data_IF_126124601804
#
_entry.id   IF_126124601804
#
_cell.length_a   1.000
_cell.length_b   1.000
_cell.length_c   1.000
_cell.angle_alpha   90.00
_cell.angle_beta   90.00
_cell.angle_gamma   90.00
#
_symmetry.space_group_name_H-M   'P 1'
#
loop_
_entity.id
_entity.type
_entity.pdbx_description
1 polymer ?
#
# COMPACT_ATOMS: atom_id res chain seq x y z
N UNK A 1 10.95 -5.33 -6.88
CA UNK A 1 9.96 -6.10 -6.41
C UNK A 1 9.06 -5.14 -5.65
N UNK A 2 7.76 -5.46 -6.32
CA UNK A 2 6.55 -5.15 -5.83
C UNK A 2 5.86 -5.42 -4.56
N UNK A 3 5.37 -5.28 -3.23
CA UNK A 3 4.87 -5.70 -2.43
C UNK A 3 3.41 -5.21 -2.16
N UNK A 4 2.23 -5.99 -2.21
CA UNK A 4 1.02 -5.06 -2.05
C UNK A 4 0.02 -6.66 -1.37
N UNK A 5 -1.18 -6.05 -1.46
CA UNK A 5 -1.95 -7.16 -1.21
C UNK A 5 -2.44 -8.15 -2.01
N UNK A 6 -3.30 -9.05 -2.02
CA UNK A 6 -3.92 -9.79 -3.17
C UNK A 6 -4.63 -9.20 -4.22
N UNK A 7 -3.90 -9.54 -5.02
CA UNK A 7 -4.68 -8.93 -6.22
C UNK A 7 -3.59 -7.87 -7.07
N UNK A 8 -2.83 -7.34 -6.40
CA UNK A 8 -1.36 -6.53 -7.11
C UNK A 8 -0.95 -7.20 -8.38
N UNK A 9 -0.49 -8.54 -8.13
CA UNK A 9 -0.53 -9.27 -9.50
C UNK A 9 -1.36 -9.16 -10.84
N UNK A 10 -2.45 -8.89 -10.44
CA UNK A 10 -3.53 -8.81 -11.48
C UNK A 10 -3.59 -7.60 -11.93
N UNK A 11 -3.41 -6.33 -11.00
CA UNK A 11 -3.56 -5.06 -11.70
C UNK A 11 -2.18 -4.59 -12.56
N UNK A 12 -0.92 -5.02 -11.69
CA UNK A 12 0.45 -5.63 -12.63
C UNK A 12 0.14 -5.93 -14.18
N UNK A 13 -0.91 -7.06 -14.21
CA UNK A 13 -0.68 -7.58 -15.58
C UNK A 13 -1.58 -6.99 -16.86
N UNK A 14 -2.64 -5.90 -15.80
CA UNK A 14 -3.80 -5.45 -16.47
C UNK A 14 -3.11 -3.84 -16.89
N UNK A 15 -1.79 -3.44 -16.20
CA UNK A 15 -1.51 -1.98 -16.57
C UNK A 15 -0.87 -2.51 -17.59
N UNK A 16 0.20 -3.41 -17.67
CA UNK A 16 0.97 -4.20 -18.81
C UNK A 16 -0.06 -4.34 -19.99
N UNK A 17 -1.11 -4.65 -19.96
CA UNK A 17 -1.76 -5.26 -21.43
C UNK A 17 -2.77 -3.97 -21.67
N UNK A 18 -3.24 -2.63 -20.82
CA UNK A 18 -3.52 -0.88 -21.32
C UNK A 18 -2.30 -0.84 -22.19
N UNK A 19 -1.24 -0.84 -21.62
CA UNK A 19 0.34 -0.30 -22.18
C UNK A 19 0.99 -0.83 -23.26
N UNK A 20 0.22 -2.26 -23.78
CA UNK A 20 0.99 -2.98 -24.92
C UNK A 20 1.42 -2.17 -26.17
N UNK A 21 0.62 -1.52 -26.62
CA UNK A 21 1.13 -0.94 -27.74
C UNK A 21 2.43 0.11 -27.35
N UNK A 22 2.99 1.14 -26.04
CA UNK A 22 3.91 1.62 -25.70
C UNK A 22 5.07 0.67 -25.61
N UNK A 23 4.73 -0.66 -24.74
CA UNK A 23 5.85 -1.37 -24.50
C UNK A 23 6.47 -2.34 -25.81
N UNK A 24 5.86 -2.40 -26.63
CA UNK A 24 5.94 -3.19 -27.86
C UNK A 24 6.98 -1.98 -28.47
N UNK A 25 6.57 -1.11 -28.76
CA UNK A 25 6.93 -0.08 -29.73
C UNK A 25 8.75 0.41 -29.38
N UNK A 26 8.70 0.62 -27.63
CA UNK A 26 10.29 0.89 -26.98
C UNK A 26 10.85 -0.24 -27.21
N UNK A 27 10.38 -1.87 -27.10
CA UNK A 27 11.08 -2.42 -27.09
C UNK A 27 12.06 -2.36 -28.83
N UNK A 28 11.18 -2.59 -29.80
CA UNK A 28 11.77 -2.64 -30.90
C UNK A 28 12.32 -1.35 -31.90
N UNK A 29 11.77 -0.14 -31.11
CA UNK A 29 12.78 1.07 -31.73
C UNK A 29 13.48 1.60 -30.64
N UNK A 30 13.60 1.45 -29.46
CA UNK A 30 14.58 2.07 -28.62
C UNK A 30 15.47 0.83 -28.22
N UNK A 31 15.53 -0.42 -28.10
CA UNK A 31 15.51 -1.45 -27.63
C UNK A 31 15.48 -1.92 -26.23
N UNK A 32 14.83 -1.41 -25.76
CA UNK A 32 14.45 -1.20 -24.09
C UNK A 32 13.96 -2.66 -23.27
N UNK A 33 14.68 -2.83 -22.37
CA UNK A 33 13.93 -4.29 -21.96
C UNK A 33 12.63 -4.24 -21.89
N UNK A 34 12.04 -5.63 -21.88
CA UNK A 34 10.48 -5.67 -21.72
C UNK A 34 10.45 -5.53 -20.31
N UNK A 35 9.10 -4.59 -19.92
CA UNK A 35 8.96 -4.38 -18.39
C UNK A 35 7.99 -4.99 -17.83
N UNK A 36 7.79 -6.20 -18.27
CA UNK A 36 6.88 -7.11 -18.17
C UNK A 36 7.98 -8.07 -17.06
N UNK A 37 9.32 -8.11 -17.41
CA UNK A 37 9.80 -9.11 -16.82
C UNK A 37 10.79 -8.40 -15.95
N UNK A 38 10.61 -6.93 -15.43
CA UNK A 38 11.61 -6.13 -14.67
C UNK A 38 10.96 -6.10 -13.30
N UNK A 39 9.29 -6.44 -13.38
CA UNK A 39 8.48 -6.26 -11.87
C UNK A 39 8.46 -7.43 -11.88
N UNK A 40 9.11 -8.02 -10.65
CA UNK A 40 8.40 -8.66 -9.63
C UNK A 40 7.12 -8.49 -9.18
N UNK A 41 6.29 -9.30 -8.56
CA UNK A 41 5.11 -8.43 -7.53
C UNK A 41 5.11 -10.04 -6.56
N UNK A 42 5.26 -9.69 -5.34
CA UNK A 42 5.03 -10.47 -4.03
C UNK A 42 3.85 -9.89 -3.57
N UNK A 43 2.70 -10.61 -3.39
CA UNK A 43 1.36 -10.71 -2.51
C UNK A 43 1.60 -11.20 -1.20
N UNK A 44 1.41 -10.07 -0.16
CA UNK A 44 1.36 -10.28 1.52
C UNK A 44 -0.07 -10.40 2.00
N UNK A 45 -0.25 -10.66 3.18
CA UNK A 45 -1.32 -10.91 3.75
C UNK A 45 -0.61 -10.31 5.26
N UNK A 46 -1.91 -10.10 6.47
CA UNK A 46 -1.09 -10.21 8.17
C UNK A 46 -0.01 -10.92 8.48
N UNK A 47 1.07 -10.44 8.91
CA UNK A 47 2.47 -11.40 9.37
C UNK A 47 3.48 -11.22 8.87
N UNK A 48 4.60 -12.08 8.46
CA UNK A 48 5.87 -11.77 7.82
C UNK A 48 5.71 -11.35 6.65
N UNK A 49 6.27 -10.00 5.88
CA UNK A 49 6.23 -9.89 4.60
C UNK A 49 7.51 -9.95 3.61
N UNK A 50 8.79 -9.47 4.49
CA UNK A 50 10.19 -9.33 4.22
C UNK A 50 11.06 -9.95 5.36
N UNK A 51 11.63 -10.44 5.05
CA UNK A 51 13.17 -10.79 6.06
C UNK A 51 14.02 -11.11 5.58
N UNK A 52 15.29 -9.87 5.51
CA UNK A 52 16.67 -10.20 4.41
C UNK A 52 17.76 -9.61 5.00
N UNK A 53 18.72 -9.67 5.37
CA UNK A 53 19.90 -8.79 5.71
C UNK A 53 19.34 -8.34 6.98
N UNK A 54 19.07 -8.16 7.87
CA UNK A 54 18.67 -8.27 9.24
C UNK A 54 17.69 -6.56 8.81
N UNK A 55 16.92 -6.78 7.60
CA UNK A 55 15.88 -5.93 7.39
C UNK A 55 14.40 -6.81 7.76
N UNK A 56 13.52 -6.39 8.69
CA UNK A 56 12.25 -7.20 8.83
C UNK A 56 11.50 -6.11 8.77
N UNK A 57 10.32 -6.79 7.58
CA UNK A 57 9.21 -6.41 7.41
C UNK A 57 7.86 -7.24 7.89
N UNK A 58 6.94 -6.42 8.70
CA UNK A 58 5.94 -7.58 9.30
C UNK A 58 4.42 -6.25 8.89
N UNK A 59 3.20 -6.99 8.23
CA UNK A 59 1.77 -6.38 8.24
C UNK A 59 0.66 -6.28 9.15
N UNK A 60 0.34 -5.74 9.42
CA UNK A 60 -0.99 -5.62 10.46
C UNK A 60 -2.22 -5.65 9.70
N UNK A 61 -3.39 -6.21 9.60
CA UNK A 61 -4.45 -5.82 8.65
C UNK A 61 -5.13 -4.34 9.83
N UNK A 62 -5.38 -3.25 9.14
CA UNK A 62 -5.96 -2.72 9.71
C UNK A 62 -7.88 -2.48 9.05
N UNK A 63 -8.38 -1.98 10.23
CA UNK A 63 -9.89 -1.51 9.57
C UNK A 63 -10.02 -0.63 8.93
N UNK A 64 -9.76 -0.71 7.39
CA UNK A 64 -10.38 0.05 6.25
C UNK A 64 -11.59 0.13 5.30
N UNK A 65 -13.20 -0.08 5.98
CA UNK A 65 -13.91 0.08 5.08
C UNK A 65 -13.99 0.90 4.07
N UNK A 66 -14.70 0.64 2.78
CA UNK A 66 -15.16 -1.18 2.67
C UNK A 66 -13.95 -1.62 2.01
N UNK A 67 -12.74 -1.29 2.07
CA UNK A 67 -11.33 -2.32 1.80
C UNK A 67 -11.03 -2.91 2.90
N UNK A 68 -11.22 -4.14 2.59
CA UNK A 68 -10.43 -5.05 3.21
C UNK A 68 -8.87 -5.71 3.45
N UNK A 69 -8.36 -5.56 2.43
CA UNK A 69 -6.70 -5.49 2.29
C UNK A 69 -5.97 -4.41 2.34
N UNK A 70 -6.44 -3.75 3.30
CA UNK A 70 -5.08 -2.55 3.65
C UNK A 70 -4.13 -3.21 4.95
N UNK A 71 -2.83 -2.84 5.06
CA UNK A 71 -2.33 -3.13 5.96
C UNK A 71 -1.15 -2.40 6.30
N UNK A 72 -1.10 -1.66 7.61
CA UNK A 72 -0.04 -1.04 8.24
C UNK A 72 1.28 -1.81 7.98
N UNK A 73 2.50 -1.34 7.95
CA UNK A 73 3.53 -1.68 7.52
C UNK A 73 4.33 -1.56 8.98
N UNK A 74 5.31 -2.35 9.71
CA UNK A 74 6.57 -2.27 10.44
C UNK A 74 7.95 -2.42 9.76
N UNK A 75 8.59 -1.90 9.62
CA UNK A 75 9.82 -2.34 9.28
C UNK A 75 10.69 -1.73 10.19
N UNK A 76 11.37 -2.58 10.50
CA UNK A 76 12.43 -2.60 11.47
C UNK A 76 14.30 -3.39 11.16
N UNK A 77 14.92 -2.68 11.31
CA UNK A 77 16.45 -2.57 10.78
C UNK A 77 17.57 -2.15 11.80
N UNK A 78 18.45 -3.05 11.94
CA UNK A 78 19.39 -2.29 13.41
C UNK A 78 19.04 -2.01 13.95
N UNK A 79 18.31 -2.41 14.68
CA UNK A 79 17.70 -1.80 15.88
C UNK A 79 16.72 -0.52 15.75
N UNK A 80 16.44 -0.06 14.92
CA UNK A 80 15.27 1.33 14.60
C UNK A 80 14.01 0.12 13.69
N UNK A 81 13.03 1.48 13.53
CA UNK A 81 11.95 0.63 13.34
C UNK A 81 11.17 2.35 13.05
N UNK A 82 10.27 1.86 11.93
CA UNK A 82 9.50 2.80 11.43
C UNK A 82 7.74 2.25 11.31
N UNK A 83 6.79 2.67 11.39
CA UNK A 83 5.27 1.87 11.12
C UNK A 83 4.38 2.95 10.28
N UNK A 84 4.42 2.47 9.32
CA UNK A 84 3.38 3.16 8.37
C UNK A 84 1.33 3.09 8.57
N UNK A 85 1.07 3.62 9.05
CA UNK A 85 -0.41 3.00 9.31
C UNK A 85 -1.30 2.12 8.51
N UNK A 86 -0.93 2.88 7.48
CA UNK A 86 -2.10 2.81 6.08
C UNK A 86 -3.26 3.55 6.21
N UNK A 87 -4.21 4.13 5.42
CA UNK A 87 -5.67 4.16 5.80
C UNK A 87 -6.31 3.35 6.53
N UNK A 88 -7.24 3.83 7.62
CA UNK A 88 -7.69 3.30 8.62
C UNK A 88 -8.47 3.97 9.55
N UNK A 89 -9.41 3.52 9.68
CA UNK A 89 -10.58 4.02 10.79
C UNK A 89 -10.00 4.12 12.32
N UNK A 90 -10.57 4.01 13.04
CA UNK A 90 -9.93 4.30 14.79
C UNK A 90 -10.03 2.75 15.13
N UNK A 91 -8.58 2.20 15.37
CA UNK A 91 -8.37 0.98 15.18
C UNK A 91 -7.54 0.16 16.27
N UNK A 92 -7.54 0.07 18.02
CA UNK A 92 -6.33 0.26 18.59
C UNK A 92 -5.85 -1.05 18.90
N UNK A 93 -5.79 -2.26 17.80
CA UNK A 93 -5.12 -3.00 18.03
C UNK A 93 -3.57 -2.23 16.70
N UNK A 94 -3.61 -1.35 15.99
CA UNK A 94 -2.79 -0.72 15.50
C UNK A 94 -1.89 0.20 16.13
N UNK A 95 -2.43 0.78 17.38
CA UNK A 95 -1.90 1.59 18.50
C UNK A 95 -0.60 0.29 19.59
N UNK A 96 -0.85 -0.91 19.59
CA UNK A 96 -0.62 -1.93 20.05
C UNK A 96 0.61 -2.49 18.67
N UNK A 97 0.65 -2.66 18.09
CA UNK A 97 1.49 -2.86 16.60
C UNK A 97 2.62 -1.58 16.65
N UNK A 98 1.78 -0.52 16.21
CA UNK A 98 3.35 0.52 16.49
C UNK A 98 3.19 1.12 17.87
N UNK A 99 3.36 -0.08 19.10
CA UNK A 99 3.95 0.53 20.14
C UNK A 99 5.59 0.47 20.23
N UNK A 100 6.28 1.58 20.56
CA UNK A 100 8.13 1.66 20.81
C UNK A 100 8.24 1.66 19.21
N UNK A 101 7.84 2.13 18.31
CA UNK A 101 8.11 2.32 17.17
C UNK A 101 9.11 3.77 17.27
N UNK A 102 10.32 4.02 16.33
CA UNK A 102 11.24 4.87 16.43
C UNK A 102 10.64 6.41 15.72
N UNK A 103 9.30 6.05 14.92
CA UNK A 103 8.45 6.40 13.94
C UNK A 103 7.35 6.05 13.69
N UNK A 104 6.30 6.88 13.51
CA UNK A 104 5.37 6.27 13.14
C UNK A 104 4.39 7.50 12.13
N UNK A 105 4.43 7.05 11.07
CA UNK A 105 3.86 7.57 10.14
C UNK A 105 2.23 7.01 9.75
N UNK A 106 1.35 8.44 10.49
CA UNK A 106 -0.12 7.66 10.67
C UNK A 106 -0.75 8.64 9.30
N UNK A 107 -1.81 8.15 8.54
CA UNK A 107 -2.51 8.83 8.11
C UNK A 107 -3.93 9.84 9.77
N UNK A 108 -3.80 11.19 8.58
CA UNK A 108 -4.90 12.02 9.66
C UNK A 108 -5.58 13.25 8.46
N UNK A 109 -7.02 12.15 8.27
CA UNK A 109 -7.97 12.88 7.86
C UNK A 109 -8.02 14.38 8.64
N UNK A 110 -8.42 15.21 7.66
CA UNK A 110 -9.21 16.65 8.19
C UNK A 110 -10.24 16.97 8.00
N UNK A 111 -11.30 16.50 9.25
CA UNK A 111 -12.36 16.61 9.47
C UNK A 111 -13.60 17.87 8.44
N UNK A 112 -12.89 19.10 8.55
CA UNK A 112 -13.11 20.32 8.20
C UNK A 112 -13.20 20.17 6.02
N UNK A 113 -11.74 19.78 5.96
CA UNK A 113 -12.22 19.32 4.64
C UNK A 113 -12.73 18.20 4.23
N UNK A 114 -13.30 17.37 4.84
CA UNK A 114 -14.69 16.21 4.84
C UNK A 114 -15.80 17.24 4.62
N UNK A 115 -16.07 17.81 5.86
CA UNK A 115 -17.84 18.15 5.55
C UNK A 115 -17.19 18.97 4.81
N UNK A 116 -16.52 20.11 3.87
CA UNK A 116 -16.68 21.23 2.72
C UNK A 116 -17.07 20.15 1.73
N UNK A 117 -16.19 18.68 1.31
CA UNK A 117 -16.89 17.87 0.20
C UNK A 117 -17.96 17.37 0.32
N UNK A 118 -18.20 17.60 1.40
CA UNK A 118 -20.01 16.50 1.64
C UNK A 118 -20.68 17.77 0.63
N UNK A 119 -20.51 18.48 2.07
CA UNK A 119 -21.50 20.03 1.37
C UNK A 119 -21.37 19.83 -0.15
N UNK A 120 -19.95 20.14 -0.88
CA UNK A 120 -20.61 20.09 -1.89
C UNK A 120 -20.92 19.05 -3.06
N UNK A 121 -20.42 18.05 -2.63
CA UNK A 121 -21.53 17.00 -2.91
C UNK A 121 -21.92 16.35 -2.66
N UNK A 122 -23.30 16.15 -3.34
CA UNK A 122 -24.81 15.88 -2.93
C UNK A 122 -24.40 14.10 -2.47
N UNK A 123 -23.64 13.49 -2.17
CA UNK A 123 -23.51 11.90 -1.57
C UNK A 123 -22.22 11.82 -0.22
N UNK A 124 -23.01 13.07 0.30
CA UNK A 124 -22.81 13.19 1.53
C UNK A 124 -22.85 12.28 2.56
N UNK A 125 -23.44 11.53 2.68
CA UNK A 125 -24.09 10.59 3.13
C UNK A 125 -22.75 8.75 2.94
N UNK A 126 -22.25 8.71 2.12
CA UNK A 126 -21.35 7.79 1.43
C UNK A 126 -20.21 8.35 1.79
N UNK A 127 -19.25 9.46 2.51
CA UNK A 127 -18.22 9.85 2.72
C UNK A 127 -18.38 9.88 4.31
N UNK A 128 -18.95 9.01 5.46
CA UNK A 128 -18.89 9.70 6.29
C UNK A 128 -18.32 7.56 6.80
#
# INVERSE_FOLDING_TARGET
TVFGPPGTSHYWQRFCQAMDFDIEIRIADEGRPDIRALVLVEEFGEGSVLEEHGLVVTALRVDHPPVTDCFALRVEHGGRSIVFSADTAFFPPLADFAKGADILVHEAMLEEGIERLVAKTGNGARLR
#
